data_IF_644214576085
#
_entry.id   IF_644214576085
#
_cell.length_a   1.000
_cell.length_b   1.000
_cell.length_c   1.000
_cell.angle_alpha   90.00
_cell.angle_beta   90.00
_cell.angle_gamma   90.00
#
_symmetry.space_group_name_H-M   'P 1'
#
loop_
_entity.id
_entity.type
_entity.pdbx_description
1 polymer ?
#
# COMPACT_ATOMS: atom_id res chain seq x y z
N UNK A 1 63.43 56.67 33.22
CA UNK A 1 63.01 56.11 31.91
C UNK A 1 61.06 56.02 31.81
N UNK A 2 61.21 56.14 30.56
CA UNK A 2 59.18 56.14 30.36
C UNK A 2 58.53 54.81 30.11
N UNK A 3 57.65 54.25 30.60
CA UNK A 3 56.77 53.53 29.66
C UNK A 3 55.49 53.22 30.42
N UNK A 4 54.56 53.45 30.19
CA UNK A 4 52.77 53.51 31.26
C UNK A 4 52.62 51.80 30.15
N UNK A 5 51.63 51.76 31.01
CA UNK A 5 50.22 50.61 29.91
C UNK A 5 50.40 49.32 30.31
N UNK A 6 49.58 48.15 30.44
CA UNK A 6 47.75 48.75 30.50
C UNK A 6 47.16 47.59 31.30
N UNK A 7 45.96 48.03 32.58
CA UNK A 7 45.51 46.71 33.24
C UNK A 7 44.56 46.16 32.26
N UNK A 8 44.78 44.98 31.63
CA UNK A 8 43.75 44.12 31.09
C UNK A 8 42.94 43.26 32.17
N UNK A 9 41.22 43.44 32.72
CA UNK A 9 40.49 43.02 33.19
C UNK A 9 40.39 41.65 32.39
N UNK A 10 40.31 40.60 32.82
CA UNK A 10 40.05 39.23 32.13
C UNK A 10 38.78 38.96 32.91
N UNK A 11 37.52 38.95 32.25
CA UNK A 11 36.32 38.37 33.17
C UNK A 11 36.42 37.04 32.95
N UNK A 12 35.35 36.55 34.14
CA UNK A 12 35.21 34.97 34.32
C UNK A 12 34.21 34.77 33.64
N UNK A 13 33.83 33.65 32.56
CA UNK A 13 32.86 33.53 32.06
C UNK A 13 32.70 31.73 32.13
N UNK A 14 31.69 31.02 33.66
CA UNK A 14 31.61 30.28 34.02
C UNK A 14 30.32 30.18 33.45
N UNK A 15 30.23 29.23 32.47
CA UNK A 15 28.69 28.64 31.94
C UNK A 15 28.84 27.27 32.07
N UNK A 16 27.42 27.32 33.11
CA UNK A 16 26.83 26.44 33.98
C UNK A 16 25.87 25.74 32.56
N UNK A 17 26.00 24.90 32.18
CA UNK A 17 24.73 23.83 31.30
C UNK A 17 24.16 22.88 32.09
N UNK A 18 23.68 22.72 33.15
CA UNK A 18 22.58 22.12 33.32
C UNK A 18 21.25 21.94 32.00
N UNK A 19 21.41 20.39 31.64
CA UNK A 19 20.52 19.76 30.66
C UNK A 19 19.88 18.75 30.76
N UNK A 20 18.79 18.21 31.67
CA UNK A 20 18.27 17.31 31.42
C UNK A 20 18.52 16.44 30.53
N UNK A 21 18.81 14.82 31.46
CA UNK A 21 18.77 13.61 30.76
C UNK A 21 17.03 13.00 30.71
N UNK A 22 16.56 13.41 29.43
CA UNK A 22 15.37 13.04 29.11
C UNK A 22 15.32 12.60 27.20
N UNK A 23 15.62 10.87 27.04
CA UNK A 23 15.41 10.86 25.87
C UNK A 23 15.32 9.47 25.93
N UNK A 24 13.75 8.98 26.38
CA UNK A 24 13.43 7.74 26.15
C UNK A 24 13.60 7.47 24.69
N UNK A 25 14.64 5.97 25.16
CA UNK A 25 14.34 5.83 23.44
C UNK A 25 13.56 4.32 23.20
N UNK A 26 13.17 4.55 21.55
CA UNK A 26 12.13 3.84 21.27
C UNK A 26 10.57 3.59 21.58
N UNK A 27 9.97 4.60 20.67
CA UNK A 27 9.07 4.21 20.39
C UNK A 27 8.96 3.33 19.31
N UNK A 28 7.99 2.52 19.01
CA UNK A 28 7.97 1.48 18.16
C UNK A 28 7.40 2.20 16.77
N UNK A 29 7.92 2.91 15.73
CA UNK A 29 6.94 3.33 14.51
C UNK A 29 6.91 1.78 14.05
N UNK A 30 5.52 0.86 14.76
CA UNK A 30 4.77 0.04 14.10
C UNK A 30 4.07 0.84 12.69
N UNK A 31 4.96 0.65 11.54
CA UNK A 31 3.72 1.21 10.69
C UNK A 31 2.63 0.98 10.31
N UNK A 32 1.66 2.18 11.00
CA UNK A 32 0.32 1.79 10.38
C UNK A 32 0.05 0.72 9.58
N UNK A 33 -0.13 0.07 9.94
CA UNK A 33 -0.78 -1.12 8.35
C UNK A 33 -1.74 -0.45 7.99
N UNK A 34 -2.05 -0.03 6.44
CA UNK A 34 -3.31 0.78 6.19
C UNK A 34 -4.74 -0.28 6.32
N UNK A 35 -6.02 0.70 7.17
CA UNK A 35 -7.20 0.01 7.06
C UNK A 35 -7.60 -0.98 6.02
N UNK A 36 -7.56 -2.24 6.42
CA UNK A 36 -7.61 -3.41 5.43
C UNK A 36 -9.08 -2.50 4.61
N UNK A 37 -9.25 -2.45 3.93
CA UNK A 37 -9.84 -1.67 2.73
C UNK A 37 -11.26 -2.42 2.58
N UNK A 38 -12.05 -1.58 3.05
CA UNK A 38 -13.51 -1.44 2.64
C UNK A 38 -13.53 -2.13 1.47
N UNK A 39 -14.13 -2.95 1.15
CA UNK A 39 -14.56 -3.46 -0.30
C UNK A 39 -15.67 -2.17 -1.09
N UNK A 40 -15.99 -0.86 -0.49
CA UNK A 40 -16.99 -0.25 -0.77
C UNK A 40 -15.97 1.17 -2.09
N UNK A 41 -15.16 0.88 -2.09
CA UNK A 41 -14.18 1.81 -2.88
C UNK A 41 -13.68 1.34 -4.05
N UNK A 42 -12.68 2.31 -4.57
CA UNK A 42 -11.97 1.28 -5.68
C UNK A 42 -10.78 0.41 -5.36
N UNK A 43 -10.45 -0.79 -6.33
CA UNK A 43 -9.87 -1.42 -6.07
C UNK A 43 -8.68 -2.22 -7.39
N UNK A 44 -7.35 -2.57 -7.07
CA UNK A 44 -7.08 -3.03 -7.98
C UNK A 44 -6.12 -4.24 -7.47
N UNK A 45 -6.68 -5.52 -8.05
CA UNK A 45 -6.12 -7.18 -8.21
C UNK A 45 -4.97 -7.34 -9.26
N UNK A 46 -4.25 -7.57 -8.88
CA UNK A 46 -2.71 -8.06 -9.78
C UNK A 46 -2.98 -9.66 -9.27
N UNK A 47 -1.89 -10.42 -10.02
CA UNK A 47 -1.27 -11.71 -10.42
C UNK A 47 0.04 -11.42 -10.60
N UNK A 48 1.19 -12.17 -10.09
CA UNK A 48 2.38 -12.26 -10.94
C UNK A 48 2.79 -13.15 -11.69
N UNK A 49 1.72 -14.46 -11.60
CA UNK A 49 2.37 -16.11 -12.44
C UNK A 49 0.74 -16.63 -12.50
N UNK A 50 0.38 -16.69 -13.36
CA UNK A 50 0.25 -15.92 -14.81
C UNK A 50 0.18 -14.18 -14.27
N UNK A 51 0.67 -13.31 -15.23
CA UNK A 51 0.60 -12.10 -15.10
C UNK A 51 -1.15 -11.88 -15.51
N UNK A 52 -1.47 -10.63 -14.37
CA UNK A 52 -3.23 -10.13 -14.49
C UNK A 52 -3.44 -9.18 -14.19
N UNK A 53 -4.28 -8.37 -14.35
CA UNK A 53 -4.79 -7.78 -13.67
C UNK A 53 -6.18 -6.87 -13.79
N UNK A 54 -6.76 -6.81 -12.63
CA UNK A 54 -8.22 -6.18 -12.54
C UNK A 54 -8.23 -5.00 -11.62
N UNK A 55 -8.58 -3.77 -12.28
CA UNK A 55 -9.14 -2.53 -11.76
C UNK A 55 -10.47 -2.44 -12.10
N UNK A 56 -10.70 -2.75 -10.67
CA UNK A 56 -12.43 -2.21 -9.92
C UNK A 56 -12.67 -0.83 -9.67
N UNK A 57 -13.77 -0.07 -10.57
CA UNK A 57 -14.27 1.21 -10.18
C UNK A 57 -15.71 0.91 -10.26
N UNK A 58 -16.51 1.96 -10.08
CA UNK A 58 -17.72 2.30 -9.31
C UNK A 58 -18.87 1.89 -10.83
N UNK A 59 -18.31 2.13 -12.09
CA UNK A 59 -18.78 2.19 -13.34
C UNK A 59 -18.22 0.91 -14.18
N UNK A 60 -17.00 0.23 -13.69
CA UNK A 60 -16.61 -0.68 -14.18
C UNK A 60 -15.50 -1.11 -13.91
N UNK A 61 -15.51 -2.88 -14.32
CA UNK A 61 -14.14 -3.63 -14.67
C UNK A 61 -13.61 -3.22 -15.65
N UNK A 62 -11.83 -2.81 -15.51
CA UNK A 62 -10.76 -3.94 -16.91
C UNK A 62 -9.94 -4.46 -16.27
N UNK A 63 -10.34 -5.73 -17.15
CA UNK A 63 -9.14 -7.05 -17.18
C UNK A 63 -8.22 -6.90 -18.08
N UNK A 64 -7.31 -7.23 -17.31
CA UNK A 64 -5.62 -6.63 -18.20
C UNK A 64 -4.93 -8.11 -18.01
N UNK A 65 -4.48 -8.50 -19.17
CA UNK A 65 -3.19 -9.33 -19.20
C UNK A 65 -1.93 -9.17 -20.26
N UNK A 66 -1.15 -9.22 -20.38
CA UNK A 66 0.40 -9.42 -20.94
C UNK A 66 -0.15 -9.28 -22.41
N UNK A 67 0.27 -8.91 -23.54
CA UNK A 67 0.29 -8.75 -25.24
C UNK A 67 -1.81 -9.09 -25.23
N UNK A 68 -2.59 -8.82 -24.57
CA UNK A 68 -3.78 -8.94 -24.80
C UNK A 68 -4.51 -7.54 -24.78
N UNK A 69 -5.52 -7.19 -25.68
CA UNK A 69 -6.69 -5.81 -25.55
C UNK A 69 -7.10 -5.98 -24.43
N UNK A 70 -7.20 -4.64 -23.67
CA UNK A 70 -7.89 -4.82 -22.35
C UNK A 70 -9.43 -4.93 -22.37
N UNK A 71 -9.67 -6.08 -21.56
CA UNK A 71 -11.46 -5.93 -21.66
C UNK A 71 -12.12 -5.27 -20.58
N UNK A 72 -12.77 -4.53 -20.97
CA UNK A 72 -13.93 -3.81 -19.80
C UNK A 72 -15.51 -4.38 -20.06
N UNK A 73 -15.41 -4.67 -18.19
CA UNK A 73 -16.91 -4.95 -18.33
C UNK A 73 -17.59 -3.87 -17.06
N UNK A 74 -19.18 -3.94 -17.60
CA UNK A 74 -19.82 -3.28 -16.20
C UNK A 74 -19.51 -3.17 -14.78
N UNK A 75 -19.46 -2.81 -13.86
CA UNK A 75 -19.59 -2.82 -12.39
C UNK A 75 -21.45 -3.50 -11.90
N UNK A 76 -21.19 -4.83 -11.61
CA UNK A 76 -22.33 -5.70 -11.12
C UNK A 76 -22.47 -5.34 -10.04
N UNK A 77 -21.13 -5.20 -8.89
CA UNK A 77 -20.75 -4.45 -7.24
C UNK A 77 -20.79 -6.20 -7.17
N UNK A 78 -19.99 -5.84 -5.93
CA UNK A 78 -19.35 -6.98 -4.48
C UNK A 78 -20.36 -8.08 -3.96
N UNK A 79 -20.58 -9.29 -4.66
CA UNK A 79 -21.52 -9.96 -3.44
C UNK A 79 -20.59 -9.65 -1.86
N UNK A 80 -20.77 -9.58 -0.73
CA UNK A 80 -19.61 -9.65 -0.07
C UNK A 80 -20.74 -10.02 1.57
N UNK A 81 -19.74 -11.13 1.73
CA UNK A 81 -19.50 -12.16 3.26
C UNK A 81 -18.58 -12.12 3.93
N UNK A 82 -18.87 -11.47 5.01
CA UNK A 82 -17.98 -11.22 6.27
C UNK A 82 -16.70 -10.79 5.68
N UNK A 83 -15.16 -11.42 5.53
CA UNK A 83 -13.91 -10.56 5.20
C UNK A 83 -13.61 -10.72 3.55
N UNK A 84 -14.64 -11.45 3.12
CA UNK A 84 -14.52 -11.62 1.44
C UNK A 84 -15.73 -10.92 0.68
N UNK A 85 -15.13 -10.22 -0.54
CA UNK A 85 -16.09 -10.15 -1.57
C UNK A 85 -15.91 -10.76 -2.60
N UNK A 86 -16.57 -10.73 -3.72
CA UNK A 86 -16.78 -11.55 -4.90
C UNK A 86 -17.55 -10.66 -6.18
N UNK A 87 -16.78 -10.42 -7.66
CA UNK A 87 -17.40 -9.91 -8.10
C UNK A 87 -17.40 -10.96 -9.48
N UNK A 88 -18.82 -11.09 -10.25
CA UNK A 88 -18.79 -12.28 -10.82
C UNK A 88 -19.34 -11.49 -12.42
N UNK A 89 -18.26 -11.67 -13.59
CA UNK A 89 -18.79 -11.29 -14.76
C UNK A 89 -19.57 -12.45 -15.48
N UNK A 90 -20.64 -12.77 -15.79
CA UNK A 90 -20.79 -14.06 -16.29
C UNK A 90 -20.81 -13.75 -17.82
N UNK A 91 -20.72 -12.40 -18.52
CA UNK A 91 -21.14 -12.34 -19.80
C UNK A 91 -20.22 -11.40 -20.53
N UNK A 92 -19.98 -11.45 -21.97
CA UNK A 92 -18.79 -11.10 -22.38
C UNK A 92 -17.56 -11.46 -23.09
N UNK A 93 -16.77 -11.26 -23.45
CA UNK A 93 -15.20 -11.88 -24.02
C UNK A 93 -14.97 -12.17 -23.20
N UNK A 94 -14.38 -11.96 -21.66
CA UNK A 94 -14.02 -12.65 -20.87
C UNK A 94 -14.88 -12.87 -19.38
N UNK A 95 -15.79 -13.39 -19.58
CA UNK A 95 -16.20 -13.83 -18.24
C UNK A 95 -15.39 -14.02 -17.14
N UNK A 96 -15.58 -13.71 -16.05
CA UNK A 96 -14.33 -14.27 -14.31
C UNK A 96 -15.41 -13.98 -13.32
N UNK A 97 -15.10 -14.58 -12.41
CA UNK A 97 -15.09 -14.62 -11.27
C UNK A 97 -13.67 -13.60 -9.89
N UNK A 98 -13.77 -12.87 -9.60
CA UNK A 98 -12.83 -12.36 -8.39
C UNK A 98 -13.46 -12.70 -7.10
N UNK A 99 -12.57 -12.89 -6.37
CA UNK A 99 -12.67 -13.48 -5.21
C UNK A 99 -11.63 -12.44 -4.19
N UNK A 100 -12.13 -11.54 -3.35
CA UNK A 100 -11.14 -10.93 -2.58
C UNK A 100 -11.32 -11.00 -1.39
N UNK A 101 -10.26 -11.25 -0.49
CA UNK A 101 -10.55 -11.65 0.86
C UNK A 101 -9.37 -10.81 1.81
N UNK A 102 -9.62 -10.40 3.20
CA UNK A 102 -9.32 -9.56 3.97
C UNK A 102 -8.09 -10.02 4.48
N UNK A 103 -6.50 -10.04 4.22
CA UNK A 103 -5.53 -10.68 4.55
C UNK A 103 -4.22 -9.86 4.20
N UNK A 104 -3.20 -10.30 5.04
CA UNK A 104 -1.54 -10.34 4.41
C UNK A 104 -1.30 -10.24 2.91
N UNK A 105 -1.39 -9.98 1.96
CA UNK A 105 -0.47 -10.49 1.06
C UNK A 105 0.91 -9.56 0.12
N UNK A 106 1.72 -10.16 -0.01
CA UNK A 106 2.73 -10.18 -1.16
C UNK A 106 2.58 -10.42 -2.82
N UNK A 107 3.21 -10.16 -3.80
CA UNK A 107 2.62 -10.25 -4.90
C UNK A 107 4.28 -10.75 -5.18
N UNK A 108 5.37 -11.36 -4.72
CA UNK A 108 6.65 -11.54 -4.55
C UNK A 108 7.54 -11.30 -5.57
N UNK A 109 7.00 -10.65 -6.07
CA UNK A 109 8.10 -9.51 -7.30
C UNK A 109 8.54 -8.05 -6.65
N UNK A 110 7.73 -7.16 -6.45
CA UNK A 110 7.67 -6.14 -5.21
C UNK A 110 8.02 -6.34 -4.03
N UNK A 111 8.47 -5.44 -3.22
CA UNK A 111 9.01 -5.06 -1.87
C UNK A 111 7.33 -4.66 -1.30
N UNK A 112 5.97 -4.87 -2.10
CA UNK A 112 5.18 -4.27 -1.64
C UNK A 112 3.89 -5.24 -0.77
N UNK A 113 3.27 -4.65 -0.08
CA UNK A 113 2.06 -5.38 1.19
C UNK A 113 1.09 -5.21 0.52
N UNK A 114 0.30 -5.88 0.75
CA UNK A 114 -1.50 -6.14 0.31
C UNK A 114 -2.32 -6.07 1.00
N UNK A 115 -3.35 -5.40 1.56
CA UNK A 115 -4.30 -5.61 2.77
C UNK A 115 -5.46 -6.81 2.00
N UNK A 116 -5.36 -7.50 0.94
CA UNK A 116 -6.33 -8.22 0.58
C UNK A 116 -5.59 -9.02 -0.59
N UNK A 117 -5.91 -10.56 -0.20
CA UNK A 117 -5.59 -11.76 -1.23
C UNK A 117 -6.75 -11.58 -2.33
N UNK A 118 -5.97 -12.05 -3.37
CA UNK A 118 -7.26 -12.14 -4.98
C UNK A 118 -7.16 -13.72 -5.20
N UNK A 119 -8.36 -14.36 -5.78
CA UNK A 119 -8.39 -15.68 -6.58
C UNK A 119 -9.21 -15.46 -7.63
N UNK A 120 -8.72 -15.47 -8.88
CA UNK A 120 -9.38 -15.35 -10.34
C UNK A 120 -9.79 -16.48 -10.96
N UNK A 121 -10.94 -16.53 -11.02
CA UNK A 121 -11.35 -17.72 -11.82
C UNK A 121 -11.43 -16.95 -13.18
N UNK A 122 -10.83 -17.90 -14.28
CA UNK A 122 -11.26 -17.37 -16.06
C UNK A 122 -10.96 -18.60 -16.78
N UNK A 123 -12.24 -19.22 -17.24
CA UNK A 123 -11.72 -20.34 -18.02
C UNK A 123 -12.05 -21.55 -17.17
N UNK A 124 -10.60 -22.13 -17.33
CA UNK A 124 -10.55 -23.57 -16.31
C UNK A 124 -9.60 -22.92 -15.82
N UNK A 125 -8.95 -21.88 -15.69
CA UNK A 125 -7.82 -21.45 -14.52
C UNK A 125 -8.08 -20.82 -13.52
N UNK A 126 -7.59 -21.11 -12.22
CA UNK A 126 -7.45 -20.43 -10.91
C UNK A 126 -6.06 -19.80 -10.61
N UNK A 127 -6.28 -18.24 -10.75
CA UNK A 127 -5.08 -17.85 -10.86
C UNK A 127 -4.81 -16.93 -9.64
N UNK A 128 -3.92 -16.77 -8.46
CA UNK A 128 -3.62 -15.93 -7.31
C UNK A 128 -3.01 -14.75 -7.71
N UNK A 129 -3.40 -14.05 -6.30
CA UNK A 129 -2.66 -12.93 -5.91
C UNK A 129 -3.06 -11.49 -5.25
N UNK A 130 -2.61 -10.32 -5.34
CA UNK A 130 -2.81 -9.95 -3.98
C UNK A 130 -4.33 -8.42 -4.62
N UNK A 131 -4.38 -7.71 -3.47
CA UNK A 131 -5.41 -6.42 -4.06
C UNK A 131 -5.15 -5.17 -3.09
N UNK A 132 -5.35 -4.18 -3.34
CA UNK A 132 -5.64 -3.05 -2.39
C UNK A 132 -6.16 -1.83 -3.18
N UNK A 133 -6.50 -0.95 -2.27
CA UNK A 133 -6.86 0.86 -2.93
C UNK A 133 -5.76 0.93 -3.42
N UNK A 134 -6.34 1.85 -4.78
CA UNK A 134 -4.97 2.41 -5.92
C UNK A 134 -4.05 3.63 -4.59
N UNK A 135 -4.71 4.24 -3.55
CA UNK A 135 -4.11 5.12 -2.80
C UNK A 135 -3.09 3.76 -1.79
N UNK A 136 -3.68 2.95 -1.42
CA UNK A 136 -2.52 2.35 -0.37
C UNK A 136 -1.92 1.82 -1.53
N UNK A 137 -1.56 1.38 -2.83
CA UNK A 137 -0.63 0.66 -3.86
C UNK A 137 0.16 2.17 -3.59
N UNK A 138 -0.07 3.34 -4.30
CA UNK A 138 0.43 4.22 -4.45
C UNK A 138 1.31 4.85 -3.48
N UNK A 139 1.24 4.45 -1.98
CA UNK A 139 1.87 5.13 -0.29
C UNK A 139 3.24 4.22 -0.61
N UNK A 140 3.10 3.23 -1.48
CA UNK A 140 4.67 2.38 -1.30
C UNK A 140 5.49 2.89 -2.51
N UNK A 141 6.71 2.22 -2.26
CA UNK A 141 8.01 2.75 -3.44
C UNK A 141 6.97 1.62 -4.98
N UNK A 142 7.78 2.34 -5.51
CA UNK A 142 7.52 2.02 -6.62
C UNK A 142 8.87 0.93 -7.21
N UNK A 143 8.37 -0.11 -7.77
CA UNK A 143 8.87 -1.26 -7.93
C UNK A 143 10.06 -0.74 -9.26
#
# INVERSE_FOLDING_TARGET
>A
MISAALRALLLASTLTACGQSGADASGSEGGAKPPAGNFSGGLNALGTEPFWAIKIRTDGLTFSRPRIEDVKSANPGPVIENDRATWTIADGPAPFKLTLTKGECSDGMSDRHYTLNAVLVFGDKTMYGCADTPAAIAAQPAP
#
